data_IF_818743171581
#
_entry.id   IF_818743171581
#
_cell.length_a   1.000
_cell.length_b   1.000
_cell.length_c   1.000
_cell.angle_alpha   90.00
_cell.angle_beta   90.00
_cell.angle_gamma   90.00
#
_symmetry.space_group_name_H-M   'P 1'
#
loop_
_entity.id
_entity.type
_entity.pdbx_description
1 polymer ?
#
# COMPACT_ATOMS: atom_id res chain seq x y z
N UNK A 1 13.42 10.02 13.74
CA UNK A 1 13.04 9.37 13.27
C UNK A 1 11.67 8.65 13.03
N UNK A 2 11.22 8.40 11.65
CA UNK A 2 9.67 7.61 12.54
C UNK A 2 9.94 6.30 12.29
N UNK A 3 8.96 5.78 13.15
CA UNK A 3 9.72 4.42 13.65
C UNK A 3 8.24 3.11 13.20
N UNK A 4 8.88 2.15 12.63
CA UNK A 4 8.15 1.23 11.79
C UNK A 4 7.19 1.27 11.97
N UNK A 5 6.40 1.18 13.54
CA UNK A 5 5.11 0.83 14.03
C UNK A 5 4.13 2.18 13.14
N UNK A 6 4.81 3.31 13.67
CA UNK A 6 3.69 5.01 12.92
C UNK A 6 3.84 4.78 11.87
N UNK A 7 4.94 4.24 11.02
CA UNK A 7 4.64 4.13 9.24
C UNK A 7 3.38 3.23 9.15
N UNK A 8 3.48 1.77 9.43
CA UNK A 8 2.23 0.76 9.50
C UNK A 8 1.17 1.60 9.70
N UNK A 9 1.17 2.15 10.82
CA UNK A 9 -0.43 2.87 11.21
C UNK A 9 -0.68 4.12 10.33
N UNK A 10 0.33 4.96 9.93
CA UNK A 10 0.41 5.59 9.40
C UNK A 10 -0.52 5.62 7.49
N UNK A 11 0.19 4.24 7.08
CA UNK A 11 -0.17 3.70 5.51
C UNK A 11 -1.40 2.83 5.74
N UNK A 12 -2.04 2.29 7.16
CA UNK A 12 -3.23 1.50 7.17
C UNK A 12 -4.27 2.86 6.70
N UNK A 13 -3.72 4.02 7.45
CA UNK A 13 -4.90 5.31 7.35
C UNK A 13 -4.86 5.82 6.11
N UNK A 14 -3.31 5.72 5.44
CA UNK A 14 -3.20 6.05 4.46
C UNK A 14 -4.50 5.54 3.30
N UNK A 15 -3.89 4.08 3.11
CA UNK A 15 -4.39 3.05 2.08
C UNK A 15 -5.87 3.03 2.42
N UNK A 16 -6.68 3.29 3.77
CA UNK A 16 -8.00 3.43 3.83
C UNK A 16 -8.82 4.46 3.11
N UNK A 17 -7.95 6.02 3.60
CA UNK A 17 -8.44 7.19 2.59
C UNK A 17 -8.42 7.20 1.55
N UNK A 18 -7.07 6.88 0.50
CA UNK A 18 -7.35 6.26 -1.16
C UNK A 18 -8.57 5.64 -1.65
N UNK A 19 -8.69 4.31 -1.37
CA UNK A 19 -10.11 3.59 -1.19
C UNK A 19 -10.93 4.46 -1.01
N UNK A 20 -11.78 4.96 -0.25
CA UNK A 20 -12.45 5.97 0.54
C UNK A 20 -12.80 6.72 -0.70
N UNK A 21 -11.84 7.66 -1.23
CA UNK A 21 -12.08 8.60 -2.15
C UNK A 21 -11.85 8.06 -3.64
N UNK A 22 -11.52 6.78 -3.48
CA UNK A 22 -11.75 6.25 -5.21
C UNK A 22 -12.87 5.45 -5.45
N UNK A 23 -13.21 5.19 -4.15
CA UNK A 23 -14.34 4.23 -4.51
C UNK A 23 -15.78 4.59 -3.37
N UNK A 24 -15.76 5.32 -2.65
CA UNK A 24 -16.81 6.26 -1.40
C UNK A 24 -16.16 5.22 -0.29
N UNK A 25 -17.27 5.42 1.12
CA UNK A 25 -16.74 4.97 2.08
C UNK A 25 -17.47 3.17 2.22
N UNK A 26 -18.88 3.29 1.92
CA UNK A 26 -19.46 1.97 1.46
C UNK A 26 -19.00 0.84 1.05
N UNK A 27 -17.88 0.48 -0.75
CA UNK A 27 -17.57 0.09 -1.08
C UNK A 27 -16.30 0.14 -1.07
N UNK A 28 -15.21 0.93 -0.30
CA UNK A 28 -13.92 1.22 0.52
C UNK A 28 -14.11 -0.06 1.51
N UNK A 29 -15.12 0.00 2.38
CA UNK A 29 -14.63 -1.05 3.46
C UNK A 29 -15.55 -2.34 3.23
N UNK A 30 -16.02 -2.74 2.03
CA UNK A 30 -16.58 -3.91 1.58
C UNK A 30 -15.29 -4.53 1.29
N UNK A 31 -14.30 -3.48 0.23
CA UNK A 31 -12.93 -3.95 0.24
C UNK A 31 -12.06 -4.45 0.71
N UNK A 32 -11.83 -3.29 1.69
CA UNK A 32 -11.00 -3.83 2.94
C UNK A 32 -11.57 -5.03 4.01
N UNK A 33 -12.41 -5.34 4.51
CA UNK A 33 -13.26 -6.45 4.15
C UNK A 33 -12.90 -8.03 3.66
N UNK A 34 -12.94 -7.45 2.13
CA UNK A 34 -12.76 -8.78 1.76
C UNK A 34 -11.24 -8.56 1.29
N UNK A 35 -10.26 -8.33 1.56
CA UNK A 35 -8.57 -8.35 1.41
C UNK A 35 -8.30 -8.98 2.61
N UNK A 36 -8.98 -8.09 4.02
CA UNK A 36 -8.63 -8.83 5.11
C UNK A 36 -8.94 -10.32 5.09
N UNK A 37 -10.05 -10.70 4.86
CA UNK A 37 -10.40 -11.92 4.94
C UNK A 37 -9.13 -12.66 3.77
N UNK A 38 -9.21 -12.32 2.64
CA UNK A 38 -8.27 -12.71 1.78
C UNK A 38 -6.96 -13.32 2.12
N UNK A 39 -6.73 -12.38 2.59
CA UNK A 39 -4.70 -12.02 2.82
C UNK A 39 -4.71 -12.88 4.46
N UNK A 40 -6.20 -13.52 5.27
CA UNK A 40 -6.13 -14.29 6.82
C UNK A 40 -4.95 -12.87 7.31
N UNK A 41 -4.69 -11.57 7.40
CA UNK A 41 -4.19 -10.69 8.20
C UNK A 41 -4.70 -8.97 8.11
N UNK A 42 -4.15 -8.26 8.58
CA UNK A 42 -4.34 -6.48 8.61
C UNK A 42 -3.49 -5.96 6.75
N UNK A 43 -4.39 -5.76 6.14
CA UNK A 43 -3.00 -5.61 4.86
C UNK A 43 -2.33 -5.00 4.84
N UNK A 44 -2.31 -3.43 5.79
CA UNK A 44 -0.80 -2.47 5.93
C UNK A 44 0.27 -3.58 6.99
N UNK A 45 -0.34 -4.50 7.44
CA UNK A 45 0.85 -5.33 8.27
C UNK A 45 1.38 -6.08 7.33
N UNK A 46 0.56 -6.85 6.67
CA UNK A 46 1.18 -7.56 5.04
C UNK A 46 2.22 -7.04 4.57
N UNK A 47 1.51 -5.62 3.67
CA UNK A 47 1.97 -4.74 3.09
C UNK A 47 3.48 -4.81 3.36
N UNK A 48 3.81 -3.93 4.81
CA UNK A 48 4.90 -4.04 5.39
C UNK A 48 5.83 -5.00 5.34
N UNK A 49 5.29 -6.21 6.07
CA UNK A 49 6.39 -7.47 6.43
C UNK A 49 6.41 -8.25 4.90
N UNK A 50 6.00 -8.43 4.01
CA UNK A 50 6.05 -9.33 3.06
C UNK A 50 5.22 -8.58 1.65
N UNK A 51 5.42 -7.60 1.04
CA UNK A 51 4.39 -6.74 0.08
C UNK A 51 4.87 -8.15 -1.32
N UNK A 52 5.46 -8.94 -1.34
CA UNK A 52 5.05 -10.09 -2.22
C UNK A 52 3.76 -10.76 -2.64
N UNK A 53 3.81 -11.34 -0.95
CA UNK A 53 2.39 -12.01 -0.26
C UNK A 53 1.40 -11.07 -0.31
N UNK A 54 1.63 -9.62 -0.39
CA UNK A 54 0.12 -8.54 -0.27
C UNK A 54 -0.05 -8.85 -1.53
N UNK A 55 0.67 -8.43 -2.96
CA UNK A 55 0.32 -8.39 -4.07
C UNK A 55 -0.09 -9.32 -4.52
N UNK A 56 0.43 -11.20 -4.08
CA UNK A 56 -0.07 -12.41 -4.50
C UNK A 56 -1.72 -12.62 -4.36
N UNK A 57 -1.74 -12.22 -2.77
CA UNK A 57 -3.30 -12.19 -1.82
C UNK A 57 -3.97 -11.37 -2.00
N UNK A 58 -3.60 -10.02 -3.00
CA UNK A 58 -4.50 -9.09 -3.65
C UNK A 58 -4.96 -9.99 -5.29
N UNK A 59 -3.71 -10.48 -5.94
CA UNK A 59 -3.94 -10.85 -7.24
C UNK A 59 -5.44 -12.24 -6.57
N UNK A 60 -4.90 -12.85 -5.46
CA UNK A 60 -5.84 -13.83 -5.67
C UNK A 60 -7.37 -13.91 -5.06
N UNK A 61 -7.37 -12.21 -4.59
CA UNK A 61 -8.85 -11.97 -3.71
C UNK A 61 -9.61 -11.30 -4.96
N UNK A 62 -8.95 -10.58 -5.87
CA UNK A 62 -9.71 -9.59 -6.35
C UNK A 62 -9.00 -9.29 -8.04
N UNK A 63 -7.93 -10.61 -8.36
CA UNK A 63 -7.91 -10.68 -9.69
C UNK A 63 -7.21 -9.62 -10.35
N UNK A 64 -7.81 -9.27 -11.41
CA UNK A 64 -7.05 -8.10 -12.49
C UNK A 64 -7.27 -6.58 -12.00
N UNK A 65 -8.27 -6.82 -10.81
CA UNK A 65 -8.52 -5.25 -10.33
C UNK A 65 -7.18 -5.21 -9.07
N UNK A 66 -5.93 -6.04 -8.76
CA UNK A 66 -4.62 -5.40 -8.25
C UNK A 66 -4.17 -4.83 -8.54
N UNK A 67 -3.40 -4.98 -10.06
CA UNK A 67 -2.57 -3.53 -10.79
C UNK A 67 -3.58 -2.37 -10.44
N UNK A 68 -4.81 -2.41 -10.59
CA UNK A 68 -5.74 -1.08 -10.86
C UNK A 68 -5.43 -0.17 -9.17
N UNK A 69 -5.67 -1.72 -8.07
CA UNK A 69 -5.89 -0.90 -7.25
C UNK A 69 -3.84 -0.21 -6.27
N UNK A 70 -2.93 -1.01 -6.93
CA UNK A 70 -1.80 -0.58 -6.86
C UNK A 70 -1.22 0.57 -7.38
N UNK A 71 -1.90 0.98 -8.74
CA UNK A 71 -1.78 2.47 -10.02
C UNK A 71 -2.37 3.40 -9.03
N UNK A 72 -3.87 3.31 -8.37
CA UNK A 72 -4.61 3.84 -7.49
C UNK A 72 -3.66 5.03 -6.26
N UNK A 73 -2.75 3.53 -5.36
CA UNK A 73 -2.11 3.30 -4.45
C UNK A 73 -0.41 4.67 -4.51
N UNK A 74 -0.01 4.29 -5.96
CA UNK A 74 0.96 4.82 -6.19
C UNK A 74 0.82 6.32 -6.61
N UNK A 75 -0.48 6.62 -7.28
CA UNK A 75 -0.89 7.95 -7.51
C UNK A 75 -1.19 8.89 -6.75
N UNK A 76 -1.28 8.30 -5.05
CA UNK A 76 -1.84 8.91 -4.34
C UNK A 76 -0.76 9.15 -3.65
N UNK A 77 0.55 8.15 -3.60
CA UNK A 77 1.48 7.92 -3.19
C UNK A 77 2.60 9.21 -3.44
N UNK A 78 2.87 9.49 -4.90
CA UNK A 78 3.48 10.59 -5.93
C UNK A 78 2.76 11.88 -5.41
N UNK A 79 1.21 12.05 -5.50
CA UNK A 79 0.86 13.09 -5.21
C UNK A 79 1.43 14.12 -3.57
N UNK A 80 0.87 13.24 -2.61
CA UNK A 80 0.51 13.25 -1.39
C UNK A 80 2.18 12.88 -0.82
N UNK A 81 3.33 12.34 -1.12
CA UNK A 81 4.93 12.48 -0.59
C UNK A 81 5.31 13.15 -1.79
N UNK A 82 5.06 13.93 -2.54
CA UNK A 82 5.67 14.49 -3.97
C UNK A 82 7.10 13.66 -4.34
N UNK A 83 6.70 12.64 -4.77
CA UNK A 83 7.44 11.52 -5.06
C UNK A 83 6.95 11.47 -6.65
N UNK A 84 7.88 10.69 -7.35
CA UNK A 84 7.90 10.31 -9.17
C UNK A 84 8.09 8.81 -9.09
N UNK A 85 7.22 8.32 -8.34
CA UNK A 85 7.39 6.72 -8.63
C UNK A 85 6.49 6.09 -9.59
N UNK A 86 7.12 5.39 -10.60
CA UNK A 86 6.69 4.55 -11.54
C UNK A 86 5.62 3.81 -11.17
N UNK A 87 4.10 3.35 -11.45
CA UNK A 87 3.77 2.53 -10.87
C UNK A 87 4.03 0.78 -11.04
N UNK A 88 4.44 0.74 -12.73
CA UNK A 88 5.22 -0.41 -13.44
C UNK A 88 6.57 -1.01 -12.55
N UNK A 89 7.18 -0.13 -11.85
CA UNK A 89 8.45 -0.09 -11.62
C UNK A 89 7.83 -0.35 -9.58
N UNK A 90 6.74 0.17 -9.22
CA UNK A 90 6.45 0.05 -8.08
C UNK A 90 5.93 -1.85 -7.55
N UNK A 91 5.45 -2.19 -8.56
CA UNK A 91 4.56 -3.23 -9.24
C UNK A 91 5.88 -4.41 -9.07
N UNK A 92 6.93 -4.26 -9.92
CA UNK A 92 7.96 -4.69 -9.90
C UNK A 92 8.87 -5.20 -8.64
N UNK A 93 8.58 -4.21 -7.79
CA UNK A 93 9.47 -3.96 -6.60
C UNK A 93 8.38 -4.92 -5.71
N UNK A 94 7.09 -4.86 -5.56
CA UNK A 94 6.22 -5.59 -5.04
C UNK A 94 6.75 -7.29 -5.38
N UNK A 95 6.73 -7.41 -6.28
CA UNK A 95 6.67 -9.25 -6.92
C UNK A 95 8.03 -9.85 -7.01
N UNK A 96 9.00 -8.72 -6.98
CA UNK A 96 10.28 -9.35 -6.60
C UNK A 96 10.52 -10.07 -5.13
N UNK A 97 10.14 -9.38 -3.99
CA UNK A 97 10.30 -9.75 -2.59
C UNK A 97 11.60 -9.58 -2.24
N UNK A 98 12.34 -9.41 -3.01
CA UNK A 98 13.73 -9.45 -2.31
C UNK A 98 13.90 -8.27 -1.69
N UNK A 99 15.18 -8.30 -0.59
CA UNK A 99 15.40 -7.67 0.69
C UNK A 99 16.00 -5.95 -0.13
N UNK A 100 16.34 -5.76 -1.24
CA UNK A 100 16.45 -4.81 -1.94
C UNK A 100 15.22 -3.98 -2.23
N UNK A 101 14.21 -4.53 -2.64
CA UNK A 101 13.57 -4.34 -3.46
C UNK A 101 12.24 -3.99 -1.96
N UNK A 102 12.36 -4.97 -0.96
CA UNK A 102 11.17 -4.29 0.04
C UNK A 102 11.88 -3.50 0.95
N UNK A 103 13.53 -3.12 0.92
CA UNK A 103 13.94 -1.61 1.69
C UNK A 103 13.72 -0.16 0.73
N UNK A 104 13.23 -0.17 -0.63
CA UNK A 104 12.74 0.26 -1.33
C UNK A 104 11.66 0.80 -1.13
N UNK A 105 10.62 -0.22 -1.24
CA UNK A 105 9.25 0.21 -0.68
C UNK A 105 9.19 0.66 0.89
N UNK A 106 10.10 0.43 1.97
CA UNK A 106 9.93 0.67 3.19
C UNK A 106 10.69 1.95 3.13
N UNK A 107 11.56 2.41 2.29
CA UNK A 107 11.77 3.79 2.14
C UNK A 107 11.11 4.61 1.45
N UNK A 108 10.12 4.64 0.61
CA UNK A 108 9.14 4.84 0.23
C UNK A 108 8.18 5.23 1.14
N UNK A 109 7.82 4.74 1.79
CA UNK A 109 6.75 4.54 3.09
C UNK A 109 6.69 5.51 3.86
N UNK A 110 8.06 5.12 4.49
CA UNK A 110 8.47 6.49 5.66
C UNK A 110 9.08 7.61 5.11
N UNK A 111 9.25 7.81 3.80
CA UNK A 111 9.40 9.18 3.47
C UNK A 111 8.17 9.62 3.16
N UNK A 112 6.82 8.71 2.77
CA UNK A 112 5.63 9.70 2.63
C UNK A 112 5.12 9.66 4.17
N UNK A 113 5.08 8.88 5.02
CA UNK A 113 4.97 9.27 6.77
C UNK A 113 5.68 10.66 7.05
N UNK A 114 7.21 10.52 6.80
CA UNK A 114 7.67 11.83 7.71
C UNK A 114 7.39 13.77 6.59
N UNK A 115 6.78 13.37 5.39
CA UNK A 115 6.25 14.36 4.95
C UNK A 115 4.48 14.44 6.04
N UNK A 116 3.71 13.33 5.97
CA UNK A 116 2.62 14.04 6.63
C UNK A 116 2.21 13.90 7.71
N UNK A 117 3.51 13.07 8.73
CA UNK A 117 3.39 13.36 10.19
C UNK A 117 3.75 14.87 10.79
N UNK A 118 4.41 15.80 9.91
CA UNK A 118 5.29 16.78 10.01
C UNK A 118 4.61 17.70 9.68
N UNK A 119 3.28 17.92 8.88
CA UNK A 119 2.29 18.35 8.43
C UNK A 119 1.01 19.07 9.37
#
# INVERSE_FOLDING_TARGET
>A
MVSDGEVVEFFSRFFRRVLTSSLGESAAEALLLVLRRGLGQEPSELFWENPKEFYSGMEKTVGMGTEVLVKLLVAAINREGNLNIYPDKFIELMRSGDPKSIGEIHSILRRLAEVKLNE
#
